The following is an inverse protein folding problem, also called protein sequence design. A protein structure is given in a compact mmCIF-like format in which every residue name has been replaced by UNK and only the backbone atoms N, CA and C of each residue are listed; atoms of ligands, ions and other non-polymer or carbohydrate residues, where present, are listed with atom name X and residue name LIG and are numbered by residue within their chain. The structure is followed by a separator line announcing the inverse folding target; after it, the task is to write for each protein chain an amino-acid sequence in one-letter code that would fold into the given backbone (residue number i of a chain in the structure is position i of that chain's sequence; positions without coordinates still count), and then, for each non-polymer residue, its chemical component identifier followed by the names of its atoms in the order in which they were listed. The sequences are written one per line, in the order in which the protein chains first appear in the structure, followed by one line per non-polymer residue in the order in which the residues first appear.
data_IF_462077903109
#
_entry.id   IF_462077903109
#
_cell.length_a   1.000
_cell.length_b   1.000
_cell.length_c   1.000
_cell.angle_alpha   90.00
_cell.angle_beta   90.00
_cell.angle_gamma   90.00
#
_symmetry.space_group_name_H-M   'P 1'
#
loop_
_entity.id
_entity.type
_entity.pdbx_description
1 polymer ?
#
# COMPACT_ATOMS: atom_id res chain seq x y z
N UNK A 1 79.11 -10.16 -19.94
CA UNK A 1 77.47 -10.56 -18.92
C UNK A 1 77.15 -12.15 -19.78
N UNK A 2 77.21 -12.71 -18.55
CA UNK A 2 76.59 -14.37 -19.17
C UNK A 2 75.64 -14.34 -19.10
N UNK A 3 74.99 -15.16 -20.52
CA UNK A 3 73.79 -15.19 -21.28
C UNK A 3 72.94 -15.92 -19.92
N UNK A 4 73.50 -16.87 -19.48
CA UNK A 4 72.82 -17.54 -18.25
C UNK A 4 71.59 -16.96 -17.54
N UNK A 5 72.73 -15.46 -16.65
CA UNK A 5 72.16 -14.65 -15.92
C UNK A 5 70.47 -13.86 -16.54
N UNK A 6 70.93 -13.35 -17.97
CA UNK A 6 70.32 -12.54 -18.49
C UNK A 6 68.80 -13.44 -19.39
N UNK A 7 68.97 -15.41 -19.43
CA UNK A 7 67.96 -15.89 -19.54
C UNK A 7 67.51 -16.06 -18.40
N UNK A 8 67.89 -16.18 -16.91
CA UNK A 8 67.06 -16.29 -16.08
C UNK A 8 66.10 -14.94 -16.16
N UNK A 9 66.62 -14.15 -15.37
CA UNK A 9 66.25 -12.41 -15.72
C UNK A 9 64.84 -12.31 -16.56
N UNK A 10 65.31 -12.38 -17.67
CA UNK A 10 63.86 -12.88 -18.80
C UNK A 10 62.64 -13.51 -18.59
N UNK A 11 63.03 -14.67 -18.17
CA UNK A 11 61.94 -15.56 -17.69
C UNK A 11 61.23 -15.48 -16.45
N UNK A 12 61.68 -14.81 -15.27
CA UNK A 12 61.54 -14.06 -14.32
C UNK A 12 60.21 -13.31 -14.63
N UNK A 13 60.88 -12.14 -15.48
CA UNK A 13 60.54 -11.13 -15.36
C UNK A 13 58.86 -11.81 -16.73
N UNK A 14 58.73 -12.63 -17.70
CA UNK A 14 57.91 -13.28 -18.49
C UNK A 14 56.40 -14.02 -17.55
N UNK A 15 57.16 -14.51 -16.51
CA UNK A 15 56.06 -14.25 -15.58
C UNK A 15 55.41 -14.13 -14.76
N UNK A 16 56.03 -13.10 -14.33
CA UNK A 16 55.91 -11.46 -13.16
C UNK A 16 54.46 -11.11 -14.39
N UNK A 17 54.58 -10.92 -15.18
CA UNK A 17 54.16 -10.28 -16.33
C UNK A 17 52.94 -10.93 -16.60
N UNK A 18 52.90 -12.47 -16.63
CA UNK A 18 51.67 -13.75 -16.94
C UNK A 18 51.02 -13.36 -15.89
N UNK A 19 51.39 -13.35 -14.72
CA UNK A 19 51.02 -13.51 -13.19
C UNK A 19 49.89 -12.39 -13.03
N UNK A 20 50.81 -11.13 -13.37
CA UNK A 20 49.86 -9.64 -13.10
C UNK A 20 48.32 -9.66 -14.15
N UNK A 21 48.83 -10.00 -15.45
CA UNK A 21 47.48 -9.92 -16.47
C UNK A 21 46.28 -11.22 -16.01
N UNK A 22 46.76 -12.09 -15.01
CA UNK A 22 45.88 -12.98 -15.20
C UNK A 22 45.14 -12.74 -13.82
N UNK A 23 45.92 -11.93 -12.57
CA UNK A 23 45.44 -11.32 -11.27
C UNK A 23 44.61 -10.17 -11.79
N UNK A 24 45.01 -9.09 -12.76
CA UNK A 24 43.84 -8.39 -13.35
C UNK A 24 42.64 -8.73 -14.18
N UNK A 25 42.86 -9.51 -15.09
CA UNK A 25 41.41 -10.40 -15.51
C UNK A 25 40.51 -10.96 -14.43
N UNK A 26 41.25 -11.66 -13.49
CA UNK A 26 40.55 -12.19 -12.12
C UNK A 26 39.68 -11.38 -11.68
N UNK A 27 40.30 -10.54 -11.04
CA UNK A 27 39.81 -9.36 -10.13
C UNK A 27 38.94 -8.56 -10.87
N UNK A 28 38.77 -8.10 -12.51
CA UNK A 28 37.54 -7.04 -13.22
C UNK A 28 36.53 -8.76 -13.01
N UNK A 29 36.51 -10.04 -13.88
CA UNK A 29 36.02 -10.81 -14.10
C UNK A 29 34.63 -11.02 -12.20
N UNK A 30 35.34 -11.18 -11.24
CA UNK A 30 34.94 -10.86 -9.98
C UNK A 30 34.56 -9.64 -9.32
N UNK A 31 34.76 -8.33 -9.99
CA UNK A 31 34.16 -7.29 -9.41
C UNK A 31 32.71 -6.80 -10.44
N UNK A 32 33.08 -7.48 -11.73
CA UNK A 32 31.76 -7.05 -12.53
C UNK A 32 30.89 -8.18 -12.24
N UNK A 33 31.18 -9.51 -12.08
CA UNK A 33 30.23 -10.54 -11.64
C UNK A 33 29.27 -9.95 -10.28
N UNK A 34 30.54 -9.45 -8.71
CA UNK A 34 29.41 -8.72 -8.02
C UNK A 34 29.03 -7.25 -8.16
N UNK A 35 29.22 -6.53 -9.13
CA UNK A 35 28.31 -5.69 -9.53
C UNK A 35 26.94 -6.28 -9.93
N UNK A 36 27.19 -6.62 -11.34
CA UNK A 36 25.97 -7.49 -11.71
C UNK A 36 25.19 -8.16 -10.75
N UNK A 37 25.47 -9.47 -9.90
CA UNK A 37 24.32 -9.37 -8.99
C UNK A 37 24.13 -8.85 -7.93
N UNK A 38 24.59 -7.70 -7.23
CA UNK A 38 24.12 -7.02 -6.71
C UNK A 38 23.47 -5.52 -7.54
N UNK A 39 23.26 -5.67 -8.40
CA UNK A 39 22.46 -4.68 -9.15
C UNK A 39 21.34 -5.47 -9.36
N UNK A 40 21.40 -6.66 -10.41
CA UNK A 40 20.17 -7.42 -10.46
C UNK A 40 19.45 -7.40 -9.09
N UNK A 41 19.97 -8.47 -7.98
CA UNK A 41 19.34 -8.00 -6.66
C UNK A 41 18.26 -7.14 -6.13
N UNK A 42 19.36 -5.62 -6.47
CA UNK A 42 18.27 -5.03 -5.95
C UNK A 42 17.50 -4.26 -6.59
N UNK A 43 17.43 -4.64 -8.03
CA UNK A 43 16.42 -4.02 -9.15
C UNK A 43 15.41 -5.51 -8.69
N UNK A 44 15.69 -6.64 -8.77
CA UNK A 44 14.60 -7.63 -8.41
C UNK A 44 13.57 -7.21 -7.53
N UNK A 45 14.48 -7.19 -6.02
CA UNK A 45 14.08 -6.64 -4.56
C UNK A 45 13.04 -5.46 -4.77
N UNK A 46 13.23 -4.14 -5.66
CA UNK A 46 12.77 -2.94 -5.86
C UNK A 46 11.32 -3.51 -6.32
N UNK A 47 11.68 -4.11 -7.81
CA UNK A 47 10.22 -4.83 -8.27
C UNK A 47 9.21 -5.58 -7.54
N UNK A 48 9.86 -6.06 -6.77
CA UNK A 48 8.83 -7.12 -5.54
C UNK A 48 8.52 -5.98 -4.67
N UNK A 49 9.07 -5.32 -4.23
CA UNK A 49 7.76 -4.37 -3.21
C UNK A 49 7.35 -3.29 -3.87
N UNK A 50 7.46 -3.89 -5.35
CA UNK A 50 6.13 -1.74 -5.92
C UNK A 50 5.46 -3.42 -6.23
N UNK A 51 5.27 -4.37 -6.65
CA UNK A 51 3.98 -5.43 -7.19
C UNK A 51 3.93 -5.73 -5.04
N UNK A 52 3.83 -5.62 -4.85
CA UNK A 52 3.30 -6.27 -3.50
C UNK A 52 2.55 -4.65 -2.57
N UNK A 53 3.36 -3.13 -3.24
CA UNK A 53 2.53 -2.09 -2.99
C UNK A 53 0.91 -2.47 -4.09
N UNK A 54 1.31 -2.45 -5.01
CA UNK A 54 0.08 -2.49 -6.53
C UNK A 54 -0.50 -3.14 -5.82
N UNK A 55 -0.19 -4.29 -5.38
CA UNK A 55 -1.50 -5.53 -4.71
C UNK A 55 -2.10 -5.25 -3.68
N UNK A 56 -1.55 -4.97 -2.58
CA UNK A 56 -2.26 -4.29 -0.93
C UNK A 56 -3.12 -3.15 -1.52
N UNK A 57 -2.64 -2.28 -2.23
CA UNK A 57 -3.51 -0.77 -3.03
C UNK A 57 -4.86 -1.69 -3.66
N UNK A 58 -4.52 -3.09 -4.52
CA UNK A 58 -5.71 -3.64 -5.28
C UNK A 58 -7.10 -4.19 -4.31
N UNK A 59 -6.19 -5.20 -3.01
CA UNK A 59 -6.77 -5.99 -2.37
C UNK A 59 -7.94 -4.85 -1.40
N UNK A 60 -7.80 -3.51 -1.04
CA UNK A 60 -7.80 -2.34 -0.16
C UNK A 60 -9.14 -1.70 -1.45
N UNK A 61 -8.84 -1.74 -2.10
CA UNK A 61 -9.66 -1.35 -3.23
C UNK A 61 -10.94 -1.73 -3.66
N UNK A 62 -10.66 -3.09 -3.91
CA UNK A 62 -11.38 -4.31 -4.01
C UNK A 62 -12.52 -4.52 -2.34
N UNK A 63 -11.92 -4.45 -1.48
CA UNK A 63 -12.63 -4.72 0.06
C UNK A 63 -13.41 -3.54 0.07
N UNK A 64 -12.97 -2.15 -0.35
CA UNK A 64 -13.45 -1.01 0.04
C UNK A 64 -14.68 -0.94 -1.26
N UNK A 65 -15.02 -1.46 -2.03
CA UNK A 65 -15.93 -1.44 -2.84
C UNK A 65 -16.84 -2.80 -2.73
N UNK A 66 -16.65 -3.66 -2.13
CA UNK A 66 -17.05 -4.69 -1.88
C UNK A 66 -18.11 -4.14 -0.75
N UNK A 67 -17.81 -3.93 0.03
CA UNK A 67 -18.57 -3.05 1.58
C UNK A 67 -19.59 -1.97 0.70
N UNK A 68 -19.30 -1.31 -0.15
CA UNK A 68 -20.09 -0.21 -0.89
C UNK A 68 -21.31 -1.14 -1.38
N UNK A 69 -21.50 -2.31 -2.30
CA UNK A 69 -22.23 -2.72 -2.68
C UNK A 69 -22.75 -3.99 -2.22
N UNK A 70 -22.19 -4.28 -1.24
CA UNK A 70 -22.92 -5.03 0.08
C UNK A 70 -23.66 -4.18 0.99
N UNK A 71 -23.23 -2.71 1.17
CA UNK A 71 -24.57 -2.46 1.91
C UNK A 71 -25.33 -1.71 1.11
N UNK A 72 -25.44 -1.65 0.08
CA UNK A 72 -27.05 -1.33 -0.35
C UNK A 72 -27.91 -2.96 -0.80
N UNK A 73 -27.21 -3.34 -0.40
CA UNK A 73 -28.08 -5.01 -0.71
C UNK A 73 -28.36 -5.53 1.10
N UNK A 74 -27.69 -5.16 2.24
CA UNK A 74 -27.55 -5.77 3.06
C UNK A 74 -27.54 -5.29 4.27
N UNK A 75 -26.97 -3.47 4.05
CA UNK A 75 -27.10 -2.44 5.42
C UNK A 75 -28.55 -1.93 5.69
N UNK A 76 -29.10 -2.11 6.94
CA UNK A 76 -30.31 -1.22 7.25
C UNK A 76 -29.96 0.09 8.27
N UNK A 77 -29.57 -0.42 9.27
CA UNK A 77 -28.75 0.20 9.99
C UNK A 77 -27.30 0.79 10.29
N UNK A 78 -26.51 1.95 11.05
CA UNK A 78 -25.26 2.07 10.65
C UNK A 78 -24.13 0.80 11.51
N UNK A 79 -24.96 0.29 12.68
CA UNK A 79 -24.40 -1.72 12.95
C UNK A 79 -24.34 -2.66 12.05
N UNK A 80 -25.38 -2.36 11.05
CA UNK A 80 -25.37 -3.25 9.92
C UNK A 80 -23.93 -3.20 9.10
N UNK A 81 -23.77 -1.53 8.74
CA UNK A 81 -22.61 -1.40 8.20
C UNK A 81 -21.48 -1.78 9.15
N UNK A 82 -21.13 -1.25 10.47
CA UNK A 82 -20.09 -1.74 11.07
C UNK A 82 -19.82 -3.09 11.00
N UNK A 83 -20.78 -4.09 11.16
CA UNK A 83 -20.42 -4.97 10.73
C UNK A 83 -19.88 -5.97 9.62
N UNK A 84 -20.81 -5.04 8.60
CA UNK A 84 -20.24 -5.58 7.30
C UNK A 84 -18.55 -4.76 6.98
N UNK A 85 -18.03 -3.87 7.04
CA UNK A 85 -16.88 -3.08 7.85
C UNK A 85 -15.77 -3.61 8.32
N UNK A 86 -16.29 -4.42 9.30
CA UNK A 86 -15.73 -5.40 10.39
C UNK A 86 -15.08 -6.33 9.72
N UNK A 87 -15.73 -7.51 8.43
CA UNK A 87 -15.27 -8.41 7.87
C UNK A 87 -14.25 -8.36 7.29
N UNK A 88 -13.99 -6.97 6.28
CA UNK A 88 -12.99 -6.82 5.63
C UNK A 88 -11.78 -5.95 6.67
N UNK A 89 -12.46 -5.15 7.11
CA UNK A 89 -11.27 -4.59 8.57
C UNK A 89 -11.71 -4.50 9.23
N UNK A 90 -11.37 -5.14 9.90
CA UNK A 90 -11.23 -5.91 11.79
C UNK A 90 -10.84 -4.53 12.69
N UNK A 91 -9.68 -4.50 12.22
CA UNK A 91 -8.85 -3.37 12.91
C UNK A 91 -9.57 -1.79 12.57
N UNK A 92 -10.26 -1.51 11.60
CA UNK A 92 -10.28 -0.10 11.49
C UNK A 92 -11.97 0.05 11.72
N UNK A 93 -12.27 1.19 12.54
CA UNK A 93 -13.48 1.96 13.20
C UNK A 93 -13.80 3.02 12.09
N UNK A 94 -15.42 3.00 11.26
CA UNK A 94 -15.77 3.88 11.23
C UNK A 94 -16.01 5.18 11.91
N UNK A 95 -16.61 6.04 12.19
CA UNK A 95 -16.84 7.22 12.38
C UNK A 95 -18.47 7.49 12.18
N UNK A 96 -19.18 7.70 13.16
CA UNK A 96 -20.72 8.03 13.14
C UNK A 96 -21.13 9.92 13.41
N UNK A 97 -21.41 10.38 12.41
CA UNK A 97 -21.91 11.53 12.38
C UNK A 97 -23.67 11.30 13.01
N UNK A 98 -24.36 11.61 13.81
CA UNK A 98 -25.91 11.87 14.34
C UNK A 98 -26.21 13.10 13.94
N UNK A 99 -25.56 14.10 13.39
CA UNK A 99 -26.17 15.48 12.80
C UNK A 99 -26.27 15.12 11.72
N UNK A 100 -25.00 15.05 10.83
CA UNK A 100 -25.75 14.47 9.54
C UNK A 100 -26.16 13.23 8.82
N UNK A 101 -26.56 12.59 9.79
CA UNK A 101 -26.64 11.46 9.87
C UNK A 101 -25.95 10.15 9.00
N UNK A 102 -24.73 10.77 8.66
CA UNK A 102 -23.71 10.20 8.17
C UNK A 102 -22.30 8.45 8.68
N UNK A 103 -22.25 7.81 8.35
CA UNK A 103 -21.03 7.06 8.53
C UNK A 103 -20.06 7.07 7.61
N UNK A 104 -19.05 7.54 8.36
CA UNK A 104 -18.22 7.44 7.45
C UNK A 104 -17.08 6.30 7.87
N UNK A 105 -16.65 5.87 6.72
CA UNK A 105 -15.33 4.45 7.00
C UNK A 105 -14.28 4.49 6.12
N UNK A 106 -13.25 4.98 6.67
CA UNK A 106 -11.79 4.92 5.85
C UNK A 106 -10.97 4.33 5.85
N UNK A 107 -11.05 3.08 5.25
CA UNK A 107 -9.44 2.30 4.88
C UNK A 107 -8.34 2.80 4.45
N UNK A 108 -8.31 4.01 3.95
CA UNK A 108 -6.78 4.28 3.34
C UNK A 108 -7.30 5.94 3.21
N UNK A 109 -6.55 7.02 3.08
CA UNK A 109 -6.87 8.36 2.57
C UNK A 109 -7.43 8.24 1.28
N UNK A 110 -6.73 7.23 -0.05
CA UNK A 110 -7.77 7.15 -0.97
C UNK A 110 -8.73 6.17 -0.66
N UNK A 111 -9.14 5.25 -0.03
CA UNK A 111 -10.17 4.59 -0.13
C UNK A 111 -11.12 4.84 1.45
N UNK A 112 -12.33 5.32 0.81
CA UNK A 112 -13.33 6.28 2.12
C UNK A 112 -14.66 5.97 1.50
N UNK A 113 -15.29 5.74 2.33
CA UNK A 113 -16.95 5.37 1.67
C UNK A 113 -18.04 6.10 2.82
N UNK A 114 -18.69 6.72 2.61
CA UNK A 114 -19.76 7.54 3.05
C UNK A 114 -20.87 6.98 3.31
N UNK A 115 -21.79 6.47 3.91
CA UNK A 115 -23.14 5.85 4.24
C UNK A 115 -23.95 7.01 4.66
N UNK A 116 -24.83 7.32 4.04
CA UNK A 116 -26.05 8.51 4.41
C UNK A 116 -27.20 7.85 4.71
N UNK A 117 -28.20 8.13 5.84
CA UNK A 117 -29.22 7.38 6.56
C UNK A 117 -30.27 8.33 6.39
N UNK A 118 -31.58 8.00 6.63
CA UNK A 118 -32.48 8.99 6.38
C UNK A 118 -32.53 9.47 7.76
N UNK A 119 -32.53 8.82 9.07
CA UNK A 119 -33.21 9.12 10.38
C UNK A 119 -32.47 8.41 11.43
N UNK A 120 -32.68 8.94 12.32
CA UNK A 120 -31.83 8.78 13.70
C UNK A 120 -32.47 7.90 14.76
N UNK A 121 -32.51 6.67 15.01
CA UNK A 121 -33.02 5.98 16.02
C UNK A 121 -32.50 5.40 17.44
N UNK A 122 -33.10 5.82 18.14
CA UNK A 122 -32.71 5.54 19.80
C UNK A 122 -33.17 4.32 20.20
N UNK A 123 -32.85 3.54 20.44
CA UNK A 123 -33.07 2.48 21.84
C UNK A 123 -33.79 2.38 22.57
N UNK A 124 -34.94 2.51 22.89
CA UNK A 124 -35.88 2.63 23.96
C UNK A 124 -35.25 1.99 25.53
N UNK A 125 -34.47 0.47 25.25
CA UNK A 125 -34.36 -0.32 25.99
C UNK A 125 -32.57 0.36 26.62
N UNK A 126 -32.20 1.20 25.93
CA UNK A 126 -30.10 0.65 26.05
C UNK A 126 -29.85 2.84 26.08
N UNK A 127 -31.05 3.61 25.45
CA UNK A 127 -30.83 5.34 25.22
C UNK A 127 -29.49 5.40 23.82
N UNK A 128 -29.47 4.21 23.41
CA UNK A 128 -28.36 4.59 22.50
C UNK A 128 -28.63 5.05 21.63
N UNK A 129 -28.69 6.04 20.19
CA UNK A 129 -29.04 6.45 19.43
C UNK A 129 -27.96 5.42 18.19
N UNK A 130 -28.70 5.49 17.17
CA UNK A 130 -28.54 5.02 15.72
C UNK A 130 -28.73 5.30 14.78
N UNK A 131 -28.01 5.44 12.96
CA UNK A 131 -28.36 5.68 12.61
C UNK A 131 -29.20 4.43 11.85
N UNK A 132 -30.56 5.11 11.01
CA UNK A 132 -31.27 3.80 10.63
C UNK A 132 -31.78 4.39 8.84
N UNK A 133 -32.06 3.49 8.08
CA UNK A 133 -33.08 3.62 6.42
C UNK A 133 -31.63 4.30 5.65
N UNK A 134 -31.31 3.52 5.43
CA UNK A 134 -29.85 3.86 4.64
C UNK A 134 -30.45 4.16 3.65
N UNK A 135 -30.10 5.24 2.97
CA UNK A 135 -30.45 5.67 1.59
C UNK A 135 -29.41 6.05 0.31
N UNK A 136 -28.24 5.98 0.63
CA UNK A 136 -26.89 6.28 -0.48
C UNK A 136 -25.59 5.78 0.36
N UNK A 137 -24.50 5.44 -0.53
CA UNK A 137 -23.18 5.01 -0.32
C UNK A 137 -22.55 5.75 -1.17
N UNK A 138 -22.02 6.93 -0.52
CA UNK A 138 -21.03 7.93 -1.07
C UNK A 138 -19.88 7.20 -1.77
N UNK A 139 -19.48 7.07 -2.81
CA UNK A 139 -17.94 6.35 -3.00
C UNK A 139 -17.34 7.54 -4.15
N UNK A 140 -17.61 8.47 -3.90
CA UNK A 140 -17.09 9.42 -4.67
C UNK A 140 -14.83 9.43 -4.48
N UNK A 141 -14.52 9.41 -3.45
CA UNK A 141 -13.18 8.81 -3.22
C UNK A 141 -12.63 7.59 -4.11
N UNK A 142 -13.14 6.65 -4.14
CA UNK A 142 -13.16 5.43 -5.41
C UNK A 142 -12.81 5.71 -6.16
N UNK A 143 -13.98 6.91 -6.96
CA UNK A 143 -14.35 7.39 -8.37
C UNK A 143 -13.01 8.50 -9.17
N UNK A 144 -12.22 9.02 -7.57
CA UNK A 144 -11.59 9.95 -8.27
C UNK A 144 -11.37 11.01 -7.48
N UNK A 145 -12.66 11.41 -6.89
CA UNK A 145 -13.47 12.76 -6.89
C UNK A 145 -13.12 13.33 -5.60
N UNK A 146 -12.45 13.52 -5.05
CA UNK A 146 -11.65 14.15 -3.76
C UNK A 146 -12.59 15.19 -2.96
N UNK A 147 -13.40 16.10 -4.40
CA UNK A 147 -13.82 17.37 -3.90
C UNK A 147 -15.00 16.84 -3.81
N UNK A 148 -15.62 16.09 -3.66
CA UNK A 148 -16.90 15.30 -3.21
C UNK A 148 -17.02 15.34 -2.23
N UNK A 149 -15.99 14.50 -1.45
CA UNK A 149 -15.37 14.28 -0.50
C UNK A 149 -15.57 15.04 1.15
N UNK A 150 -14.43 16.35 0.68
CA UNK A 150 -14.36 17.22 1.69
C UNK A 150 -15.43 18.06 2.32
N UNK A 151 -16.39 18.19 1.18
CA UNK A 151 -17.93 18.81 1.38
C UNK A 151 -18.77 17.92 2.33
N UNK A 152 -18.33 16.75 2.39
CA UNK A 152 -19.17 15.63 3.19
C UNK A 152 -18.32 15.30 4.64
N UNK A 153 -17.22 16.04 4.92
CA UNK A 153 -16.48 16.39 6.03
C UNK A 153 -16.51 17.54 6.58
N UNK A 154 -16.56 18.44 6.22
CA UNK A 154 -16.85 19.91 6.32
C UNK A 154 -17.69 21.02 7.94
N UNK A 155 -18.97 19.63 7.04
CA UNK A 155 -20.37 20.16 7.79
C UNK A 155 -20.10 19.63 9.62
N UNK A 156 -19.22 20.00 10.24
CA UNK A 156 -19.49 19.31 11.70
C UNK A 156 -18.18 20.11 12.54
N UNK A 157 -17.37 21.45 12.04
CA UNK A 157 -15.99 21.54 12.77
C UNK A 157 -16.54 23.48 12.99
N UNK A 158 -17.68 24.07 12.99
CA UNK A 158 -18.14 25.11 13.54
C UNK A 158 -19.46 25.00 14.52
N UNK A 159 -18.90 24.81 15.61
CA UNK A 159 -20.02 24.84 17.17
C UNK A 159 -19.16 24.72 18.36
N UNK A 160 -18.16 25.24 18.26
CA UNK A 160 -17.58 25.13 20.37
C UNK A 160 -18.02 26.85 20.17
#
# INVERSE_FOLDING_TARGET
MNLKNISIALTVLVFGVIAMLFMQKGNYVNQAREHYEATTNKSFKGNSMVLDLVNNGIEMNKSTWAIACGALQTVRTSQDMARLEAKFFPATKGNMSLANKTRRFEASSANVIVANFGKVEEDKKTGVKSLADLQSVDVSILLGNYAAAAAASDEGSDEE
#
